data_IF_495428234931
#
_entry.id   IF_495428234931
#
_cell.length_a   1.000
_cell.length_b   1.000
_cell.length_c   1.000
_cell.angle_alpha   90.00
_cell.angle_beta   90.00
_cell.angle_gamma   90.00
#
_symmetry.space_group_name_H-M   'P 1'
#
loop_
_entity.id
_entity.type
_entity.pdbx_description
1 polymer ?
#
# COMPACT_ATOMS: atom_id res chain seq x y z
N UNK A 1 -8.35 -10.31 7.68
CA UNK A 1 -8.77 -10.43 6.54
C UNK A 1 -9.75 -9.25 6.47
N UNK A 2 -9.49 -8.23 5.56
CA UNK A 2 -10.45 -7.17 4.98
C UNK A 2 -10.68 -6.71 3.74
N UNK A 3 -12.34 -6.57 3.49
CA UNK A 3 -13.04 -6.52 2.23
C UNK A 3 -13.10 -5.09 1.47
N UNK A 4 -12.76 -5.04 0.45
CA UNK A 4 -13.10 -3.97 -0.44
C UNK A 4 -14.09 -4.04 -1.31
N UNK A 5 -14.64 -2.95 -1.85
CA UNK A 5 -15.46 -3.03 -3.08
C UNK A 5 -15.13 -4.74 -4.12
N UNK A 6 -13.73 -4.44 -4.64
CA UNK A 6 -13.06 -5.35 -5.72
C UNK A 6 -12.28 -6.21 -5.13
N UNK A 7 -11.81 -5.74 -4.07
CA UNK A 7 -10.70 -6.74 -3.20
C UNK A 7 -10.84 -7.53 -2.12
N UNK A 8 -9.88 -8.29 -1.47
CA UNK A 8 -9.53 -8.85 -0.24
C UNK A 8 -8.11 -8.78 -0.06
N UNK A 9 -8.10 -8.15 1.38
CA UNK A 9 -6.66 -8.42 1.74
C UNK A 9 -6.56 -9.49 3.04
N UNK A 10 -5.51 -10.03 2.79
CA UNK A 10 -5.27 -11.33 4.32
C UNK A 10 -3.62 -11.06 4.16
N UNK A 11 -3.65 -11.70 5.73
CA UNK A 11 -2.13 -11.97 5.47
C UNK A 11 -1.92 -13.19 4.88
N UNK A 12 -0.30 -13.14 3.85
CA UNK A 12 -0.20 -13.75 3.32
C UNK A 12 0.12 -15.32 3.85
N UNK A 13 -0.07 -16.68 2.84
CA UNK A 13 0.39 -17.67 2.55
C UNK A 13 1.50 -17.61 2.40
N UNK A 14 2.39 -19.74 2.87
CA UNK A 14 3.36 -19.72 1.69
C UNK A 14 2.64 -19.98 -0.25
N UNK A 15 1.59 -20.37 -0.06
CA UNK A 15 0.78 -20.16 -1.44
C UNK A 15 0.74 -19.37 -2.02
N UNK A 16 1.09 -18.08 -1.70
CA UNK A 16 1.32 -16.64 -2.39
C UNK A 16 2.28 -16.49 -2.43
N UNK A 17 4.12 -17.01 -2.14
CA UNK A 17 5.26 -16.82 -2.13
C UNK A 17 5.34 -16.78 -3.51
N UNK A 18 4.93 -17.74 -4.82
CA UNK A 18 5.33 -17.88 -6.38
C UNK A 18 4.67 -16.13 -6.78
N UNK A 19 3.76 -15.49 -6.39
CA UNK A 19 3.17 -14.20 -6.35
C UNK A 19 4.03 -13.13 -6.12
N UNK A 20 4.39 -13.24 -5.29
CA UNK A 20 5.57 -12.42 -4.50
C UNK A 20 6.90 -12.51 -5.47
N UNK A 21 7.19 -13.58 -5.55
CA UNK A 21 8.54 -14.12 -6.36
C UNK A 21 8.05 -12.98 -7.82
N UNK A 22 7.08 -13.91 -8.64
CA UNK A 22 6.78 -12.94 -9.62
C UNK A 22 7.17 -11.81 -10.01
N UNK A 23 6.66 -10.87 -9.09
CA UNK A 23 6.41 -9.63 -9.03
C UNK A 23 7.83 -9.02 -8.43
N UNK A 24 8.05 -9.69 -7.63
CA UNK A 24 9.98 -8.51 -7.35
C UNK A 24 10.87 -9.78 -8.20
N UNK A 25 10.63 -10.27 -8.78
CA UNK A 25 11.43 -10.58 -10.22
C UNK A 25 11.16 -9.47 -11.11
N UNK A 26 10.24 -8.61 -11.25
CA UNK A 26 9.69 -7.24 -12.30
C UNK A 26 10.71 -6.47 -11.61
N UNK A 27 11.03 -5.85 -12.87
CA UNK A 27 12.06 -4.38 -12.93
C UNK A 27 11.61 -3.34 -12.21
N UNK A 28 10.33 -3.60 -13.22
CA UNK A 28 8.97 -1.89 -12.96
C UNK A 28 8.24 -1.85 -11.92
N UNK A 29 8.23 -3.07 -11.06
CA UNK A 29 7.17 -3.66 -10.01
C UNK A 29 8.26 -3.11 -8.81
N UNK A 30 9.24 -3.57 -8.49
CA UNK A 30 10.44 -3.27 -7.38
C UNK A 30 11.18 -1.77 -7.47
N UNK A 31 10.85 -1.09 -8.66
CA UNK A 31 11.17 0.46 -9.25
C UNK A 31 9.86 1.44 -8.42
N UNK A 32 8.66 0.88 -8.46
CA UNK A 32 7.49 1.32 -7.57
C UNK A 32 6.95 0.86 -6.04
N UNK A 33 7.65 -0.59 -5.56
CA UNK A 33 7.29 -0.90 -4.54
C UNK A 33 8.62 -1.16 -3.83
N UNK A 34 8.79 0.04 -2.90
CA UNK A 34 10.21 -0.07 -1.79
C UNK A 34 9.84 -1.11 -0.93
N UNK A 35 10.21 -2.09 -1.39
CA UNK A 35 10.20 -3.10 -0.21
C UNK A 35 11.49 -4.27 -0.84
N UNK A 36 12.39 -4.75 0.03
CA UNK A 36 13.26 -5.51 -0.66
C UNK A 36 13.02 -6.38 -0.04
N UNK A 37 12.55 -7.53 -0.58
CA UNK A 37 12.39 -8.51 -0.18
C UNK A 37 13.02 -9.86 -1.14
N UNK A 38 13.46 -10.59 -0.94
CA UNK A 38 14.25 -11.58 -1.82
C UNK A 38 13.38 -12.40 -2.88
N UNK A 39 14.35 -12.29 -4.21
CA UNK A 39 13.84 -12.58 -5.02
C UNK A 39 13.99 -14.99 -5.47
N UNK A 40 14.28 -15.34 -4.19
CA UNK A 40 14.26 -16.80 -4.04
C UNK A 40 13.18 -17.11 -3.00
N UNK A 41 12.30 -18.13 -3.80
CA UNK A 41 11.34 -18.87 -3.35
C UNK A 41 10.99 -19.33 -1.95
N UNK A 42 12.51 -20.05 -1.17
CA UNK A 42 12.44 -20.37 -0.15
C UNK A 42 12.91 -19.30 0.46
N UNK A 43 13.26 -18.22 0.38
CA UNK A 43 13.27 -17.10 1.36
C UNK A 43 11.95 -16.80 1.50
N UNK A 44 11.60 -16.40 0.26
CA UNK A 44 10.27 -15.67 0.51
C UNK A 44 9.29 -16.19 1.73
N UNK A 45 8.82 -17.56 1.53
CA UNK A 45 8.32 -18.32 2.08
C UNK A 45 8.57 -18.24 3.70
N UNK A 46 9.82 -18.41 3.82
CA UNK A 46 10.41 -18.14 5.04
C UNK A 46 10.52 -16.77 5.82
N UNK A 47 10.76 -15.70 5.15
CA UNK A 47 9.83 -14.08 5.40
C UNK A 47 8.18 -14.09 5.68
N UNK A 48 7.79 -14.69 4.78
CA UNK A 48 5.91 -15.15 4.43
C UNK A 48 5.68 -15.68 6.10
N UNK A 49 6.23 -16.56 6.62
CA UNK A 49 6.61 -17.46 8.15
C UNK A 49 6.42 -16.35 9.19
N UNK A 50 7.38 -15.24 8.97
CA UNK A 50 7.51 -14.68 10.22
C UNK A 50 6.80 -13.62 10.39
N UNK A 51 6.07 -12.92 9.06
CA UNK A 51 5.12 -12.06 8.91
C UNK A 51 4.05 -11.84 10.17
N UNK A 52 3.92 -11.10 10.76
CA UNK A 52 2.77 -10.38 12.40
C UNK A 52 1.69 -10.14 11.34
N UNK A 53 0.62 -10.43 11.81
CA UNK A 53 -0.65 -10.66 11.87
C UNK A 53 -1.04 -8.82 12.50
N UNK A 54 -2.25 -8.11 11.61
CA UNK A 54 -2.50 -7.06 12.36
C UNK A 54 -3.36 -7.19 13.51
N UNK A 55 -3.35 -8.38 14.23
CA UNK A 55 -3.87 -8.13 15.69
C UNK A 55 -2.82 -8.32 16.72
N UNK A 56 -1.66 -8.54 16.52
CA UNK A 56 -0.19 -8.59 17.22
C UNK A 56 0.36 -7.42 17.81
N UNK A 57 0.04 -7.03 18.56
CA UNK A 57 0.34 -5.44 19.37
C UNK A 57 1.83 -5.10 19.19
N UNK A 58 2.71 -6.17 19.07
CA UNK A 58 4.06 -5.76 18.98
C UNK A 58 4.37 -5.60 17.46
N UNK A 59 3.61 -5.85 16.28
CA UNK A 59 4.01 -5.21 14.63
C UNK A 59 4.26 -4.14 14.37
N UNK A 60 5.07 -3.56 14.44
CA UNK A 60 5.83 -2.90 13.88
C UNK A 60 5.40 -2.39 12.10
N UNK A 61 5.07 -3.44 11.33
CA UNK A 61 4.74 -4.04 10.42
C UNK A 61 3.84 -5.04 10.12
N UNK A 62 2.85 -4.81 9.39
CA UNK A 62 2.20 -5.88 8.60
C UNK A 62 1.44 -5.97 7.40
N UNK A 63 2.21 -7.10 6.91
CA UNK A 63 2.08 -7.01 5.23
C UNK A 63 0.81 -7.88 4.70
N UNK A 64 -0.07 -8.17 3.69
CA UNK A 64 -1.53 -8.25 2.96
C UNK A 64 -0.87 -8.49 1.78
N UNK A 65 -1.31 -9.91 1.37
CA UNK A 65 -1.52 -9.88 -0.33
C UNK A 65 -3.09 -9.74 -0.68
N UNK A 66 -3.15 -9.24 -1.63
CA UNK A 66 -4.20 -8.23 -2.18
C UNK A 66 -4.81 -9.26 -3.45
N UNK A 67 -6.21 -9.74 -2.87
CA UNK A 67 -6.86 -10.85 -3.94
C UNK A 67 -7.90 -9.85 -4.51
N UNK A 68 -8.28 -10.23 -5.92
CA UNK A 68 -9.17 -9.97 -6.74
C UNK A 68 -10.12 -10.68 -6.07
N UNK A 69 -11.25 -9.76 -5.15
CA UNK A 69 -12.71 -10.23 -4.87
C UNK A 69 -13.57 -11.57 -5.37
N UNK A 70 -13.24 -11.14 -6.72
CA UNK A 70 -14.50 -12.04 -7.95
C UNK A 70 -13.53 -13.28 -8.23
N UNK A 71 -11.85 -13.13 -8.31
CA UNK A 71 -11.69 -14.52 -9.07
C UNK A 71 -10.60 -15.10 -8.00
N UNK A 72 -10.63 -14.39 -6.66
CA UNK A 72 -10.26 -15.06 -5.78
C UNK A 72 -7.77 -15.00 -5.67
N UNK A 73 -7.96 -14.50 -7.22
CA UNK A 73 -6.32 -14.31 -7.76
C UNK A 73 -5.78 -13.11 -6.84
N UNK A 74 -4.28 -13.64 -6.72
CA UNK A 74 -3.53 -12.84 -6.13
C UNK A 74 -3.21 -11.38 -7.26
N UNK A 75 -3.40 -9.94 -6.87
CA UNK A 75 -3.10 -9.22 -7.86
C UNK A 75 -2.24 -7.99 -7.75
N UNK A 76 -1.42 -8.32 -6.04
CA UNK A 76 -0.57 -7.44 -5.37
C UNK A 76 -0.57 -7.63 -3.51
N UNK A 77 0.49 -6.75 -3.35
CA UNK A 77 0.78 -6.88 -2.00
C UNK A 77 0.22 -5.43 -1.40
N UNK A 78 0.46 -5.11 -0.40
CA UNK A 78 0.52 -4.06 0.54
C UNK A 78 0.43 -3.80 1.70
N UNK A 79 1.66 -3.11 2.76
CA UNK A 79 1.76 -3.24 3.60
C UNK A 79 1.41 -1.67 4.34
N UNK A 80 1.02 -1.77 5.80
CA UNK A 80 0.90 -0.91 6.96
C UNK A 80 2.61 -0.88 8.01
N UNK A 81 3.28 -0.09 7.45
CA UNK A 81 4.87 0.07 8.20
C UNK A 81 4.78 1.15 9.39
N UNK A 82 6.22 1.40 10.09
CA UNK A 82 6.48 2.35 11.41
C UNK A 82 4.88 2.50 11.71
N UNK A 83 4.37 1.55 12.60
CA UNK A 83 3.07 1.43 13.12
C UNK A 83 3.48 1.89 15.12
N UNK A 84 3.31 3.62 14.54
CA UNK A 84 3.65 3.99 16.02
C UNK A 84 2.02 4.30 16.52
N UNK A 85 1.88 3.31 17.47
CA UNK A 85 0.78 3.53 18.57
C UNK A 85 0.87 4.38 19.39
N UNK A 86 1.80 4.78 20.02
CA UNK A 86 2.00 5.97 20.78
C UNK A 86 1.69 7.55 20.11
N UNK A 87 2.01 7.56 18.77
CA UNK A 87 1.61 8.83 18.28
C UNK A 87 0.41 8.51 17.75
N UNK A 88 0.00 7.49 17.02
CA UNK A 88 -1.05 7.31 16.48
C UNK A 88 -0.86 7.34 15.01
N UNK A 89 -0.01 7.35 14.69
CA UNK A 89 0.04 7.17 12.70
C UNK A 89 0.78 5.89 12.24
N UNK A 90 0.69 5.89 11.14
CA UNK A 90 1.64 4.26 10.57
C UNK A 90 1.67 4.91 9.06
N UNK A 91 2.84 4.42 8.34
CA UNK A 91 2.88 4.36 6.91
C UNK A 91 1.91 2.97 5.81
N UNK A 92 1.34 3.80 4.93
CA UNK A 92 0.63 2.81 4.17
C UNK A 92 1.71 2.77 2.59
N UNK A 93 2.24 1.18 2.21
CA UNK A 93 2.76 0.99 0.95
C UNK A 93 1.23 -0.10 0.13
N UNK A 94 1.38 0.42 -0.84
CA UNK A 94 1.06 -0.36 -2.13
C UNK A 94 1.52 -0.91 -3.36
N UNK A 95 1.09 -2.12 -3.70
CA UNK A 95 2.03 -2.38 -5.38
C UNK A 95 0.51 -3.47 -5.65
N UNK A 96 0.32 -2.95 -6.69
CA UNK A 96 -0.29 -3.79 -7.99
C UNK A 96 0.47 -4.65 -9.06
N UNK A 97 0.88 -5.62 -9.10
CA UNK A 97 1.72 -6.83 -9.37
C UNK A 97 1.56 -6.36 -10.97
N UNK A 98 0.29 -6.97 -11.86
CA UNK A 98 -0.11 -6.92 -13.10
C UNK A 98 -0.28 -5.78 -13.60
N UNK A 99 0.37 -5.03 -14.86
CA UNK A 99 -0.17 -4.20 -15.69
C UNK A 99 -1.76 -3.98 -15.70
N UNK A 100 -2.11 -5.00 -15.67
CA UNK A 100 -3.99 -5.05 -16.59
C UNK A 100 -4.56 -4.62 -15.25
N UNK A 101 -3.84 -5.48 -14.34
CA UNK A 101 -4.88 -4.85 -12.99
C UNK A 101 -5.03 -3.45 -12.47
N UNK A 102 -3.34 -2.79 -12.86
CA UNK A 102 -3.16 -1.28 -12.50
C UNK A 102 -4.42 -0.58 -12.82
N UNK A 103 -5.00 -0.45 -14.28
CA UNK A 103 -6.03 0.13 -14.93
C UNK A 103 -7.23 -0.01 -14.13
N UNK A 104 -7.59 -1.34 -13.96
CA UNK A 104 -8.69 -1.37 -13.15
C UNK A 104 -9.70 -0.97 -12.35
N UNK A 105 -8.82 -0.08 -11.71
CA UNK A 105 -9.19 0.89 -10.44
C UNK A 105 -9.42 -0.07 -9.11
N UNK A 106 -8.67 -1.34 -8.91
CA UNK A 106 -8.21 -1.46 -7.75
C UNK A 106 -7.31 -1.12 -6.38
N UNK A 107 -6.38 -0.27 -7.23
CA UNK A 107 -5.75 0.88 -6.41
C UNK A 107 -6.25 1.62 -5.68
N UNK A 108 -7.23 2.17 -6.02
CA UNK A 108 -8.48 3.11 -5.37
C UNK A 108 -8.74 2.16 -3.68
N UNK A 109 -9.54 1.31 -4.51
CA UNK A 109 -10.41 -0.08 -3.31
C UNK A 109 -9.25 -0.52 -2.43
N UNK A 110 -8.23 -0.45 -2.65
CA UNK A 110 -7.03 -0.84 -2.45
C UNK A 110 -6.29 0.44 -1.13
N UNK A 111 -6.22 1.45 -1.30
CA UNK A 111 -6.08 2.76 -0.56
C UNK A 111 -7.25 2.79 0.05
N UNK A 112 -8.41 3.06 0.59
CA UNK A 112 -9.68 2.89 1.43
C UNK A 112 -9.42 1.82 1.88
N UNK A 113 -9.26 0.56 1.90
CA UNK A 113 -9.26 -0.31 2.87
C UNK A 113 -8.01 -0.48 4.06
N UNK A 114 -7.11 0.40 3.27
CA UNK A 114 -5.80 0.30 4.29
C UNK A 114 -6.16 1.58 5.12
N UNK A 115 -6.68 2.77 4.21
CA UNK A 115 -6.92 3.60 5.26
C UNK A 115 -7.58 3.35 6.67
N UNK A 116 -8.94 2.36 5.92
CA UNK A 116 -9.85 1.95 6.93
C UNK A 116 -9.24 1.24 7.70
N UNK A 117 -8.10 -0.14 7.69
CA UNK A 117 -7.71 0.19 8.65
C UNK A 117 -6.75 0.64 9.61
N UNK A 118 -5.92 1.56 9.60
CA UNK A 118 -5.00 2.82 10.04
C UNK A 118 -6.20 3.40 10.69
N UNK A 119 -7.38 3.96 10.20
CA UNK A 119 -7.88 4.98 11.05
C UNK A 119 -9.43 4.57 12.03
N UNK A 120 -9.59 3.58 11.54
CA UNK A 120 -10.78 2.76 12.44
C UNK A 120 -10.35 1.20 12.77
N UNK A 121 -9.29 0.56 12.61
CA UNK A 121 -9.15 -0.91 13.17
C UNK A 121 -7.99 -0.36 13.87
N UNK A 122 -7.12 0.45 13.52
CA UNK A 122 -5.95 0.83 14.69
C UNK A 122 -6.31 2.00 15.77
N UNK A 123 -7.22 2.32 15.31
CA UNK A 123 -7.62 3.83 15.86
C UNK A 123 -6.85 4.91 15.78
N UNK A 124 -6.01 5.14 14.73
CA UNK A 124 -5.13 6.11 14.48
C UNK A 124 -5.41 7.65 14.04
N UNK A 125 -5.04 8.17 14.49
CA UNK A 125 -5.72 9.75 13.73
C UNK A 125 -4.87 10.17 12.29
N UNK A 126 -3.36 9.70 12.09
CA UNK A 126 -2.67 9.62 10.77
C UNK A 126 -2.07 8.87 10.06
N UNK A 127 -2.46 8.54 8.45
CA UNK A 127 -1.59 7.75 7.76
C UNK A 127 -1.03 8.70 6.91
N UNK A 128 0.09 8.06 6.65
CA UNK A 128 1.55 8.80 5.57
C UNK A 128 1.65 8.37 4.79
N UNK A 129 2.26 8.17 3.31
CA UNK A 129 2.96 7.35 2.14
C UNK A 129 4.43 8.25 1.50
N UNK A 130 5.29 7.28 1.11
CA UNK A 130 6.40 7.53 0.85
C UNK A 130 6.07 7.22 -0.55
N UNK A 131 6.29 8.48 -1.72
CA UNK A 131 6.62 7.85 -2.69
C UNK A 131 7.59 8.87 -3.37
N UNK A 132 8.35 8.22 -4.78
CA UNK A 132 9.47 8.47 -5.30
C UNK A 132 8.89 9.80 -6.13
N UNK A 133 9.73 10.16 -6.61
CA UNK A 133 9.66 11.51 -7.20
C UNK A 133 9.35 11.22 -8.96
N UNK A 134 9.55 10.31 -9.17
CA UNK A 134 10.02 9.77 -10.43
C UNK A 134 8.25 8.59 -10.89
N UNK A 135 7.39 8.43 -9.79
CA UNK A 135 6.25 7.81 -9.77
C UNK A 135 5.15 8.95 -9.83
N UNK A 136 5.02 9.16 -10.85
CA UNK A 136 4.23 10.26 -10.94
C UNK A 136 3.26 9.59 -11.07
N UNK A 137 2.69 8.50 -11.35
CA UNK A 137 1.17 8.00 -11.41
C UNK A 137 0.52 7.76 -9.80
N UNK A 138 1.53 7.12 -9.49
CA UNK A 138 1.18 7.09 -7.94
C UNK A 138 1.24 8.54 -6.92
N UNK A 139 2.29 9.58 -6.69
CA UNK A 139 1.71 10.78 -6.59
C UNK A 139 0.63 11.28 -7.24
N UNK A 140 0.04 11.37 -8.37
CA UNK A 140 -1.40 11.67 -8.99
C UNK A 140 -2.53 11.31 -8.00
N UNK A 141 -2.32 9.98 -8.01
CA UNK A 141 -3.05 8.84 -7.48
C UNK A 141 -3.39 9.48 -6.09
N UNK A 142 -2.29 9.60 -5.18
CA UNK A 142 -2.73 9.90 -3.87
C UNK A 142 -3.05 11.22 -3.56
N UNK A 143 -2.73 12.14 -4.34
CA UNK A 143 -2.72 13.76 -4.53
C UNK A 143 -4.47 13.50 -4.43
N UNK A 144 -5.14 13.00 -5.89
CA UNK A 144 -6.01 12.67 -6.35
C UNK A 144 -7.22 12.26 -4.90
N UNK A 145 -6.63 11.44 -4.34
CA UNK A 145 -7.07 10.52 -3.25
C UNK A 145 -7.86 11.40 -2.06
N UNK A 146 -6.47 11.95 -1.69
CA UNK A 146 -7.06 13.07 -0.73
C UNK A 146 -5.58 13.35 0.22
N UNK A 147 -5.00 12.83 -0.15
CA UNK A 147 -3.19 12.77 0.25
C UNK A 147 -2.83 14.08 0.48
N UNK A 148 -2.17 15.16 1.40
CA UNK A 148 -1.58 16.29 1.33
C UNK A 148 0.01 16.05 1.35
N UNK A 149 0.71 16.81 0.61
CA UNK A 149 2.50 16.84 0.40
C UNK A 149 2.86 17.34 1.66
N UNK A 150 3.92 16.78 2.32
CA UNK A 150 4.12 17.33 3.54
C UNK A 150 5.59 17.82 3.96
N UNK A 151 5.92 16.81 2.80
CA UNK A 151 7.41 17.04 2.54
C UNK A 151 8.25 16.55 1.29
N UNK A 152 9.65 16.98 1.34
CA UNK A 152 10.28 16.18 -0.13
C UNK A 152 11.79 15.93 0.16
N UNK A 153 12.04 14.92 0.62
CA UNK A 153 13.15 14.50 1.08
C UNK A 153 14.08 14.03 -0.27
N UNK A 154 15.51 14.96 -0.22
CA UNK A 154 16.25 15.18 -1.67
C UNK A 154 17.30 13.98 -1.57
N UNK A 155 17.17 13.43 -2.63
CA UNK A 155 18.05 12.22 -2.99
C UNK A 155 17.74 10.84 -1.88
N UNK A 156 16.75 10.95 -1.36
CA UNK A 156 16.70 9.60 -0.45
C UNK A 156 16.54 8.37 -0.61
N UNK A 157 16.41 7.85 -1.93
CA UNK A 157 16.70 6.88 -2.40
C UNK A 157 17.50 6.45 -3.73
N UNK A 158 17.68 4.98 -3.32
CA UNK A 158 18.92 5.19 -4.79
C UNK A 158 18.69 3.73 -5.55
N UNK A 159 18.04 3.89 -6.75
CA UNK A 159 17.34 2.95 -7.69
C UNK A 159 18.66 3.41 -9.28
N UNK A 160 18.55 2.01 -9.41
CA UNK A 160 19.50 1.98 -10.78
C UNK A 160 20.42 2.55 -11.05
N UNK A 161 21.46 3.09 -10.18
CA UNK A 161 23.03 3.95 -9.93
C UNK A 161 22.30 5.24 -9.89
N UNK A 162 20.56 5.57 -9.76
CA UNK A 162 21.12 7.21 -9.51
C UNK A 162 19.69 7.04 -7.98
N UNK A 163 20.32 8.75 -7.48
CA UNK A 163 19.63 9.45 -6.32
C UNK A 163 18.50 9.99 -6.60
N UNK A 164 17.19 9.48 -6.15
CA UNK A 164 15.97 9.53 -6.58
C UNK A 164 15.19 10.61 -4.65
N UNK A 165 14.52 11.63 -5.52
CA UNK A 165 13.79 12.59 -4.74
C UNK A 165 13.05 11.58 -4.14
N UNK A 166 12.24 11.64 -2.38
CA UNK A 166 11.10 10.55 -2.26
C UNK A 166 10.17 12.00 -1.67
N UNK A 167 8.75 12.00 -1.96
CA UNK A 167 7.57 12.41 -1.41
C UNK A 167 7.11 11.65 0.08
N UNK A 168 6.95 12.84 1.32
CA UNK A 168 5.98 12.51 2.29
C UNK A 168 4.80 13.13 1.51
N UNK A 169 3.75 12.15 1.72
CA UNK A 169 2.19 12.41 1.72
C UNK A 169 1.70 12.44 2.58
N UNK A 170 0.83 12.82 3.69
CA UNK A 170 0.28 12.82 4.51
C UNK A 170 -1.47 12.55 4.65
N UNK A 171 -2.46 11.65 5.52
CA UNK A 171 -3.53 12.26 4.94
C UNK A 171 -3.91 11.84 6.55
N UNK A 172 -4.66 12.96 7.75
CA UNK A 172 -5.55 12.28 8.65
C UNK A 172 -6.81 11.75 8.76
N UNK A 173 -7.40 11.92 9.60
CA UNK A 173 -8.62 10.82 10.12
C UNK A 173 -9.46 11.96 8.96
N UNK A 174 -9.54 13.21 9.60
CA UNK A 174 -10.66 14.12 8.74
C UNK A 174 -10.90 14.21 7.71
N UNK A 175 -9.49 14.57 7.15
CA UNK A 175 -9.24 14.71 5.84
C UNK A 175 -9.57 13.29 4.90
N UNK A 176 -9.62 12.37 5.65
CA UNK A 176 -9.82 10.59 4.80
C UNK A 176 -11.62 10.70 5.08
N UNK A 177 -12.52 10.89 6.04
CA UNK A 177 -14.02 11.12 6.23
C UNK A 177 -14.18 12.48 5.16
N UNK A 178 -13.98 13.70 5.37
CA UNK A 178 -14.08 14.44 3.93
C UNK A 178 -13.59 13.49 2.34
N UNK A 179 -12.54 12.93 2.50
CA UNK A 179 -12.36 12.37 0.76
C UNK A 179 -13.45 11.14 0.56
N UNK A 180 -13.92 10.74 1.30
CA UNK A 180 -15.37 9.63 1.29
C UNK A 180 -16.34 10.28 1.30
N UNK A 181 -16.67 11.48 1.01
CA UNK A 181 -17.82 11.96 0.99
C UNK A 181 -17.71 12.35 -0.40
N UNK A 182 -16.69 13.02 -0.93
CA UNK A 182 -16.39 13.09 -2.47
C UNK A 182 -16.64 11.97 -3.45
N UNK A 183 -15.90 10.73 -2.80
CA UNK A 183 -15.92 9.81 -3.48
C UNK A 183 -17.32 8.72 -3.79
N UNK A 184 -18.24 9.27 -2.76
CA UNK A 184 -19.41 8.66 -2.57
C UNK A 184 -20.73 9.75 -3.46
N UNK A 185 -20.27 11.17 -4.07
CA UNK A 185 -21.24 11.38 -4.34
C UNK A 185 -20.58 11.26 -5.91
N UNK A 186 -21.75 10.70 -6.52
CA UNK A 186 -21.68 10.64 -8.02
C UNK A 186 -21.76 12.05 -8.37
N UNK A 187 -20.73 12.67 -9.43
CA UNK A 187 -20.90 13.83 -9.95
C UNK A 187 -22.27 14.45 -10.44
N UNK A 188 -22.62 14.95 -10.10
CA UNK A 188 -24.22 15.63 -10.72
C UNK A 188 -23.27 16.42 -12.11
N UNK A 189 -24.06 15.78 -13.14
CA UNK A 189 -23.65 16.91 -14.69
C UNK A 189 -24.70 17.62 -14.44
N UNK A 190 -23.53 19.17 -14.54
CA UNK A 190 -24.67 20.39 -14.65
C UNK A 190 -25.09 20.39 -16.17
#
# INVERSE_FOLDING_TARGET
MFTGRKIILQKPTKEDAYYFQKWFMNKEFRHWYDSYMSVSLDMIEDEISKMKDVTDPSAEQVDFVVKNKRTGEPIGIASIKNIDRQNGHAEIALGIGDEENRLAGFGVDLMIVLADVVFYHFGFEKCYSKINDNNRLGLKSALSFGFTAEGKLRKHTFIDGQYIDQWILGMTREEYELSLIHISEPTRPY
#
